data_IF_559291737694
#
_entry.id   IF_559291737694
#
_cell.length_a   1.000
_cell.length_b   1.000
_cell.length_c   1.000
_cell.angle_alpha   90.00
_cell.angle_beta   90.00
_cell.angle_gamma   90.00
#
_symmetry.space_group_name_H-M   'P 1'
#
loop_
_entity.id
_entity.type
_entity.pdbx_description
1 polymer ?
#
# COMPACT_ATOMS: atom_id res chain seq x y z
N UNK A 1 20.68 -10.20 -3.85
CA UNK A 1 20.10 -9.26 -3.43
C UNK A 1 21.02 -7.97 -3.04
N UNK A 2 20.74 -7.06 -3.47
CA UNK A 2 21.94 -5.83 -3.37
C UNK A 2 21.27 -4.67 -1.73
N UNK A 3 22.17 -4.95 -1.24
CA UNK A 3 21.94 -3.82 0.36
C UNK A 3 21.26 -2.54 -0.15
N UNK A 4 19.64 -1.94 0.66
CA UNK A 4 19.55 -0.58 -0.28
C UNK A 4 19.88 -0.23 1.47
N UNK A 5 20.79 1.88 1.33
CA UNK A 5 20.95 2.33 2.40
C UNK A 5 19.02 2.97 2.93
N UNK A 6 18.84 2.82 3.86
CA UNK A 6 17.68 3.47 4.71
C UNK A 6 17.96 4.22 5.49
N UNK A 7 17.65 5.62 5.49
CA UNK A 7 17.72 6.61 6.54
C UNK A 7 16.51 6.74 7.52
N UNK A 8 16.45 7.12 8.42
CA UNK A 8 15.40 7.88 9.41
C UNK A 8 15.93 9.38 9.43
N UNK A 9 14.13 9.65 9.32
CA UNK A 9 14.25 11.01 8.79
C UNK A 9 13.32 11.18 10.25
N UNK A 10 14.33 12.43 11.28
CA UNK A 10 13.19 12.57 12.05
C UNK A 10 12.08 13.86 11.56
N UNK A 11 11.23 13.86 11.11
CA UNK A 11 10.35 15.06 10.41
C UNK A 11 9.02 14.73 11.74
N UNK A 12 8.55 15.85 11.62
CA UNK A 12 7.19 15.72 12.31
C UNK A 12 6.04 16.13 10.95
N UNK A 13 5.31 15.23 10.21
CA UNK A 13 4.70 15.09 9.93
C UNK A 13 3.33 16.01 9.50
N UNK A 14 3.30 16.45 7.95
CA UNK A 14 1.46 17.49 8.05
C UNK A 14 0.41 16.62 8.56
N UNK A 15 -0.26 16.92 8.66
CA UNK A 15 -1.52 16.19 9.44
C UNK A 15 -2.05 15.46 7.74
N UNK A 16 -2.51 16.56 7.19
CA UNK A 16 -2.30 15.54 5.56
C UNK A 16 -1.82 14.29 5.09
N UNK A 17 -0.58 14.41 5.82
CA UNK A 17 0.37 13.30 4.91
C UNK A 17 0.05 11.85 5.70
N UNK A 18 0.02 12.43 7.42
CA UNK A 18 -0.86 11.34 8.24
C UNK A 18 -1.86 10.74 7.58
N UNK A 19 -2.90 11.77 7.21
CA UNK A 19 -4.09 11.40 6.32
C UNK A 19 -4.13 10.37 5.10
N UNK A 20 -3.18 11.02 4.54
CA UNK A 20 -2.74 10.09 3.41
C UNK A 20 -2.55 9.06 3.71
N UNK A 21 -1.24 8.19 4.46
CA UNK A 21 -0.57 7.44 4.99
C UNK A 21 -1.70 6.56 5.73
N UNK A 22 -2.74 6.98 6.03
CA UNK A 22 -3.90 6.05 7.14
C UNK A 22 -4.78 5.80 5.69
N UNK A 23 -5.17 6.63 4.79
CA UNK A 23 -6.20 6.38 3.57
C UNK A 23 -5.05 4.88 2.87
N UNK A 24 -3.92 5.39 2.30
CA UNK A 24 -3.02 4.49 2.02
C UNK A 24 -3.44 3.04 2.66
N UNK A 25 -3.06 2.79 4.14
CA UNK A 25 -3.23 1.92 4.78
C UNK A 25 -4.51 1.00 4.45
N UNK A 26 -5.59 1.96 4.41
CA UNK A 26 -7.25 1.12 4.59
C UNK A 26 -7.69 0.91 3.20
N UNK A 27 -6.91 1.54 2.34
CA UNK A 27 -6.91 0.88 0.44
C UNK A 27 -6.21 -0.62 0.84
N UNK A 28 -5.32 -0.79 1.47
CA UNK A 28 -4.46 -1.97 1.31
C UNK A 28 -5.70 -2.91 1.90
N UNK A 29 -5.84 -2.76 3.13
CA UNK A 29 -6.65 -3.17 3.76
C UNK A 29 -8.10 -4.03 3.50
N UNK A 30 -8.64 -3.29 2.07
CA UNK A 30 -9.73 -3.23 1.29
C UNK A 30 -9.42 -4.49 0.62
N UNK A 31 -8.01 -4.30 -0.22
CA UNK A 31 -7.83 -5.11 -0.90
C UNK A 31 -7.75 -6.26 -0.45
N UNK A 32 -6.92 -6.43 0.83
CA UNK A 32 -6.22 -7.87 1.68
C UNK A 32 -8.05 -8.59 1.95
N UNK A 33 -9.18 -7.67 2.33
CA UNK A 33 -10.53 -8.42 2.37
C UNK A 33 -11.31 -8.64 1.10
N UNK A 34 -11.07 -8.12 0.16
CA UNK A 34 -11.68 -8.99 -0.64
C UNK A 34 -11.18 -10.16 -0.95
N UNK A 35 -9.53 -10.05 -1.19
CA UNK A 35 -8.38 -11.14 -1.76
C UNK A 35 -8.96 -12.28 -0.55
N UNK A 36 -9.02 -12.18 0.51
CA UNK A 36 -9.88 -13.55 1.93
C UNK A 36 -10.76 -13.41 1.06
N UNK A 37 -12.00 -12.68 0.91
CA UNK A 37 -13.28 -12.93 0.41
C UNK A 37 -13.18 -14.13 -1.01
N UNK A 38 -12.33 -13.66 -1.87
CA UNK A 38 -12.04 -14.28 -3.03
C UNK A 38 -11.29 -15.68 -3.11
N UNK A 39 -10.61 -15.95 -2.21
CA UNK A 39 -9.76 -16.86 -1.87
C UNK A 39 -8.57 -16.73 -3.13
N UNK A 40 -8.15 -15.59 -3.37
CA UNK A 40 -7.01 -14.68 -4.30
C UNK A 40 -5.73 -14.10 -3.69
N UNK A 41 -5.03 -14.39 -4.13
CA UNK A 41 -3.55 -13.95 -4.37
C UNK A 41 -2.66 -12.98 -5.09
N UNK A 42 -3.43 -13.52 -6.40
CA UNK A 42 -2.81 -13.39 -7.32
C UNK A 42 -2.92 -11.82 -8.28
N UNK A 43 -2.15 -11.21 -8.03
CA UNK A 43 -2.22 -9.60 -8.41
C UNK A 43 -3.17 -9.64 -9.80
N UNK A 44 -2.66 -10.21 -11.04
CA UNK A 44 -3.46 -9.92 -12.01
C UNK A 44 -5.26 -9.78 -11.25
N UNK A 45 -5.41 -11.43 -10.78
CA UNK A 45 -6.88 -11.04 -10.35
C UNK A 45 -7.54 -10.01 -9.09
N UNK A 46 -6.42 -10.14 -8.43
CA UNK A 46 -6.95 -8.90 -7.27
C UNK A 46 -7.34 -7.39 -7.85
N UNK A 47 -6.42 -7.32 -9.19
CA UNK A 47 -6.54 -5.96 -9.45
C UNK A 47 -7.23 -5.86 -10.42
N UNK A 48 -7.97 -7.15 -10.93
CA UNK A 48 -9.75 -7.02 -11.69
C UNK A 48 -10.90 -6.47 -10.31
N UNK A 49 -10.72 -7.24 -9.52
CA UNK A 49 -11.66 -7.18 -8.49
C UNK A 49 -11.56 -5.81 -7.70
N UNK A 50 -10.31 -5.23 -7.07
CA UNK A 50 -10.12 -4.59 -6.32
C UNK A 50 -10.35 -3.26 -6.87
N UNK A 51 -9.56 -2.76 -8.40
CA UNK A 51 -9.17 -1.82 -8.75
C UNK A 51 -10.68 -0.84 -8.72
N UNK A 52 -11.81 -1.18 -9.26
CA UNK A 52 -13.45 -0.63 -9.01
C UNK A 52 -13.75 -0.37 -7.70
N UNK A 53 -13.42 -1.15 -6.87
CA UNK A 53 -14.03 -0.91 -5.25
C UNK A 53 -13.41 0.10 -4.72
N UNK A 54 -11.56 0.43 -5.02
CA UNK A 54 -10.73 1.80 -4.95
C UNK A 54 -11.52 3.03 -5.88
N UNK A 55 -12.19 3.39 -6.64
CA UNK A 55 -12.68 3.94 -7.18
C UNK A 55 -13.36 5.52 -5.77
N UNK A 56 -13.93 4.78 -4.47
CA UNK A 56 -14.41 5.75 -3.72
C UNK A 56 -13.06 6.25 -3.30
N UNK A 57 -12.37 5.98 -3.17
CA UNK A 57 -10.89 6.66 -2.09
C UNK A 57 -10.47 7.80 -3.37
N UNK A 58 -10.17 8.81 -2.70
CA UNK A 58 -9.98 10.61 -3.20
C UNK A 58 -8.34 10.22 -3.25
N UNK A 59 -7.56 9.72 -3.89
CA UNK A 59 -6.00 9.64 -4.60
C UNK A 59 -5.52 9.19 -5.62
N UNK A 60 -4.44 9.52 -6.14
CA UNK A 60 -3.96 9.12 -7.37
C UNK A 60 -4.22 7.75 -7.93
N UNK A 61 -4.57 7.60 -9.12
CA UNK A 61 -4.55 5.89 -9.42
C UNK A 61 -3.22 4.98 -9.56
N UNK A 62 -1.85 5.42 -9.27
CA UNK A 62 -1.01 4.82 -9.01
C UNK A 62 -0.87 4.29 -8.02
N UNK A 63 -1.23 4.95 -6.77
CA UNK A 63 -1.44 4.57 -5.57
C UNK A 63 -2.43 3.42 -4.90
N UNK A 64 -3.84 3.47 -5.93
CA UNK A 64 -4.55 2.23 -6.00
C UNK A 64 -3.56 1.26 -6.54
N UNK A 65 -2.68 1.55 -7.32
CA UNK A 65 -2.17 -0.05 -8.21
C UNK A 65 -1.31 -0.45 -6.98
N UNK A 66 -0.25 0.60 -5.95
CA UNK A 66 0.13 0.11 -5.20
C UNK A 66 0.06 -0.51 -4.10
N UNK A 67 -0.90 -0.18 -3.39
CA UNK A 67 -1.88 -0.91 -2.46
C UNK A 67 -2.27 -1.92 -2.93
N UNK A 68 -2.76 -2.24 -4.38
CA UNK A 68 -3.54 -3.56 -4.72
C UNK A 68 -2.00 -4.77 -4.78
N UNK A 69 -1.17 -4.44 -5.09
CA UNK A 69 0.19 -5.00 -5.23
C UNK A 69 0.62 -5.51 -3.83
N UNK A 70 0.77 -4.44 -3.11
CA UNK A 70 1.24 -4.88 -1.36
C UNK A 70 0.28 -5.83 -1.19
N UNK A 71 -1.17 -5.89 -0.81
CA UNK A 71 -2.15 -6.96 -0.56
C UNK A 71 -2.20 -7.86 -1.14
N UNK A 72 -1.68 -8.29 -2.46
CA UNK A 72 -1.12 -9.44 -3.39
C UNK A 72 0.16 -10.03 -2.67
N UNK A 73 0.84 -9.31 -2.50
CA UNK A 73 2.19 -9.90 -1.55
C UNK A 73 2.05 -10.22 -0.46
N UNK A 74 1.05 -9.58 0.70
CA UNK A 74 0.50 -9.91 1.85
C UNK A 74 0.15 -11.36 1.79
N UNK A 75 -0.82 -11.45 0.97
CA UNK A 75 -2.28 -12.22 0.65
C UNK A 75 -1.13 -13.96 0.37
N UNK A 76 -0.18 -13.81 -0.63
CA UNK A 76 1.02 -14.48 -1.00
C UNK A 76 1.88 -15.14 -0.03
N UNK A 77 2.44 -14.10 0.88
CA UNK A 77 3.14 -14.56 1.90
C UNK A 77 2.35 -15.59 2.81
N UNK A 78 1.22 -15.17 3.12
CA UNK A 78 0.42 -15.98 3.96
C UNK A 78 -0.25 -16.65 3.12
N UNK A 79 -0.10 -17.23 2.15
CA UNK A 79 -0.50 -18.46 1.61
C UNK A 79 0.63 -19.41 1.77
N UNK A 80 2.17 -19.18 1.45
CA UNK A 80 3.42 -19.65 2.00
C UNK A 80 3.49 -20.43 3.03
N UNK A 81 3.22 -19.69 4.40
CA UNK A 81 3.00 -19.90 5.77
C UNK A 81 2.08 -20.60 5.70
N UNK A 82 0.52 -20.82 5.46
CA UNK A 82 0.10 -22.45 5.66
C UNK A 82 0.41 -23.33 4.65
N UNK A 83 0.90 -22.98 3.58
CA UNK A 83 1.51 -24.28 3.01
C UNK A 83 2.54 -24.84 3.62
N UNK A 84 3.64 -24.34 4.85
CA UNK A 84 4.48 -24.45 5.64
C UNK A 84 4.09 -25.20 6.94
N UNK A 85 2.77 -25.12 7.59
CA UNK A 85 1.40 -25.73 8.64
C UNK A 85 1.92 -24.65 9.73
N UNK A 86 2.37 -23.07 9.08
CA UNK A 86 2.08 -22.01 10.04
C UNK A 86 1.41 -21.49 10.48
N UNK A 87 0.54 -21.44 11.97
CA UNK A 87 -0.71 -21.18 12.03
C UNK A 87 -0.63 -19.71 12.18
N UNK A 88 -1.24 -19.41 11.04
CA UNK A 88 -1.42 -18.04 10.71
C UNK A 88 -3.15 -17.24 10.58
N UNK A 89 -3.44 -15.79 11.27
CA UNK A 89 -3.95 -14.96 11.35
C UNK A 89 -4.50 -14.41 10.14
N UNK A 90 -5.81 -14.02 10.04
CA UNK A 90 -5.87 -13.27 8.99
C UNK A 90 -4.92 -11.69 9.24
N UNK A 91 -4.18 -11.63 7.95
CA UNK A 91 -3.33 -10.39 7.36
C UNK A 91 -4.00 -9.32 7.35
N UNK A 92 -3.76 -8.09 7.92
CA UNK A 92 -4.17 -6.96 7.90
C UNK A 92 -2.75 -5.74 8.66
N UNK A 93 -2.67 -5.33 7.29
CA UNK A 93 -1.93 -4.08 7.96
C UNK A 93 -1.98 -2.69 8.99
N UNK A 94 -1.19 -2.90 10.06
CA UNK A 94 -1.32 -2.58 11.15
C UNK A 94 -1.02 -1.09 11.37
N UNK A 95 0.15 -0.57 10.17
CA UNK A 95 0.74 0.66 10.23
C UNK A 95 0.36 1.17 9.25
N UNK A 96 0.35 2.88 9.02
CA UNK A 96 0.66 3.47 8.50
C UNK A 96 1.90 3.74 7.62
N UNK A 97 1.67 3.63 6.47
CA UNK A 97 2.59 3.17 5.49
C UNK A 97 2.13 4.10 4.13
N UNK A 98 3.06 4.09 3.43
CA UNK A 98 3.25 4.84 2.09
C UNK A 98 4.31 3.81 1.19
N UNK A 99 3.53 3.10 -0.16
CA UNK A 99 4.31 2.31 -0.92
C UNK A 99 4.10 3.22 -2.17
N UNK A 100 5.14 3.97 -3.01
CA UNK A 100 4.88 4.48 -4.46
C UNK A 100 5.90 4.14 -5.14
N UNK A 101 6.12 3.55 -6.58
CA UNK A 101 6.90 3.64 -7.17
C UNK A 101 6.85 4.83 -8.46
N UNK A 102 6.33 5.67 -7.93
CA UNK A 102 5.95 7.03 -8.87
C UNK A 102 6.06 8.37 -7.95
N UNK A 103 6.73 9.46 -8.82
CA UNK A 103 6.03 10.78 -8.20
C UNK A 103 7.02 10.97 -7.00
N UNK A 104 7.85 10.36 -6.30
CA UNK A 104 8.51 11.00 -5.08
C UNK A 104 9.60 11.86 -5.74
N UNK A 105 9.93 12.91 -5.26
CA UNK A 105 10.99 13.79 -5.95
C UNK A 105 11.49 13.97 -4.38
N UNK A 106 13.11 14.50 -4.96
CA UNK A 106 13.79 14.95 -3.91
C UNK A 106 14.37 16.64 -4.36
N UNK A 107 13.98 17.32 -3.75
CA UNK A 107 14.42 19.27 -4.42
C UNK A 107 15.35 19.49 -2.92
N UNK A 108 16.42 19.38 -3.32
CA UNK A 108 17.99 19.54 -2.41
C UNK A 108 17.03 18.93 -1.11
N UNK A 109 17.11 19.61 -0.15
CA UNK A 109 16.61 18.97 1.37
C UNK A 109 15.10 18.36 1.30
N UNK A 110 14.27 18.60 0.43
CA UNK A 110 13.45 18.35 0.53
C UNK A 110 12.35 17.72 -0.25
N UNK A 111 11.81 16.56 0.86
CA UNK A 111 11.20 15.37 -0.14
C UNK A 111 9.75 15.72 0.10
N UNK A 112 9.76 15.95 -1.92
CA UNK A 112 7.85 15.65 -2.24
C UNK A 112 7.26 14.50 -2.54
N UNK A 113 6.10 14.97 -1.85
CA UNK A 113 5.29 13.67 -2.36
C UNK A 113 3.79 13.88 -2.76
N UNK A 114 3.55 13.20 -3.53
CA UNK A 114 2.47 14.16 -4.60
C UNK A 114 1.02 13.16 -4.09
N UNK A 115 0.18 14.42 -3.15
CA UNK A 115 -1.09 13.74 -2.53
C UNK A 115 -2.47 13.80 -3.97
N UNK A 116 -2.38 14.26 -4.79
CA UNK A 116 -2.71 15.04 -5.76
C UNK A 116 -3.42 16.22 -5.32
N UNK A 117 -3.82 16.78 -6.39
CA UNK A 117 -4.14 18.55 -6.53
C UNK A 117 -3.70 19.15 -5.29
N UNK A 118 -2.37 19.61 -5.22
CA UNK A 118 -1.92 20.94 -5.57
C UNK A 118 -0.68 21.64 -6.21
N UNK A 119 -1.23 21.78 -7.27
CA UNK A 119 -0.08 22.92 -7.98
C UNK A 119 -0.35 24.19 -7.27
N UNK A 120 0.70 24.40 -6.51
CA UNK A 120 1.47 25.86 -6.63
C UNK A 120 3.10 25.86 -6.69
#
# INVERSE_FOLDING_TARGET
MKAIKSVRQSCVPDSHILDFLETFRDMVNHCIRIGLKNDTHALKRLSVLSYRELAQYDILSYYKLCAISKAAGILSNRRQSIKRGINTKNPYLKKPILISCYGFKLEGNIFKIPLGDTIF
#
